data_IF_325919513867
#
_entry.id   IF_325919513867
#
_cell.length_a   1.000
_cell.length_b   1.000
_cell.length_c   1.000
_cell.angle_alpha   90.00
_cell.angle_beta   90.00
_cell.angle_gamma   90.00
#
_symmetry.space_group_name_H-M   'P 1'
#
loop_
_entity.id
_entity.type
_entity.pdbx_description
1 polymer ?
#
# COMPACT_ATOMS: atom_id res chain seq x y z
N UNK A 1 -30.55 -35.78 28.68
CA UNK A 1 -28.97 -35.11 29.36
C UNK A 1 -28.47 -35.32 27.84
N UNK A 2 -27.78 -34.79 27.13
CA UNK A 2 -26.29 -34.86 26.87
C UNK A 2 -25.86 -33.71 26.12
N UNK A 3 -24.76 -32.49 26.76
CA UNK A 3 -24.03 -31.72 26.04
C UNK A 3 -23.03 -32.26 25.56
N UNK A 4 -22.84 -31.61 24.06
CA UNK A 4 -21.69 -31.84 23.55
C UNK A 4 -21.43 -30.75 22.57
N UNK A 5 -20.99 -30.25 23.31
CA UNK A 5 -19.37 -29.42 22.84
C UNK A 5 -18.93 -30.19 21.28
N UNK A 6 -19.16 -29.21 20.51
CA UNK A 6 -18.21 -28.61 19.28
C UNK A 6 -17.92 -27.58 19.27
N UNK A 7 -16.79 -27.09 19.75
CA UNK A 7 -16.32 -25.97 19.65
C UNK A 7 -14.72 -26.39 19.30
N UNK A 8 -14.01 -24.99 18.55
CA UNK A 8 -12.67 -25.23 17.64
C UNK A 8 -12.82 -26.43 16.74
N UNK A 9 -13.75 -25.90 15.30
CA UNK A 9 -12.63 -26.13 14.17
C UNK A 9 -12.51 -25.26 12.91
N UNK A 10 -12.38 -23.75 13.51
CA UNK A 10 -12.32 -22.72 12.56
C UNK A 10 -11.03 -21.98 13.52
N UNK A 11 -10.12 -22.20 12.22
CA UNK A 11 -8.83 -21.19 12.71
C UNK A 11 -9.70 -19.80 12.17
N UNK A 12 -8.74 -18.56 12.87
CA UNK A 12 -8.72 -17.21 12.57
C UNK A 12 -9.76 -17.14 11.35
N UNK A 13 -10.77 -16.71 10.69
CA UNK A 13 -10.81 -16.34 9.28
C UNK A 13 -9.66 -15.44 9.64
N UNK A 14 -9.49 -15.37 7.75
CA UNK A 14 -8.37 -14.96 7.30
C UNK A 14 -8.84 -13.93 7.43
N UNK A 15 -7.97 -13.02 8.26
CA UNK A 15 -8.03 -11.26 8.64
C UNK A 15 -8.33 -10.77 6.92
N UNK A 16 -9.63 -10.64 6.80
CA UNK A 16 -9.85 -9.52 5.71
C UNK A 16 -8.45 -8.51 5.13
N UNK A 17 -8.20 -8.15 4.49
CA UNK A 17 -7.02 -7.52 4.41
C UNK A 17 -7.86 -6.01 4.66
N UNK A 18 -7.28 -5.18 5.98
CA UNK A 18 -7.50 -3.93 6.51
C UNK A 18 -6.84 -3.22 5.88
N UNK A 19 -7.84 -2.36 5.19
CA UNK A 19 -6.95 -1.11 4.57
C UNK A 19 -7.20 -0.53 6.10
N UNK A 20 -5.60 0.84 5.99
CA UNK A 20 -5.92 1.74 7.27
C UNK A 20 -6.78 2.28 7.21
N UNK A 21 -7.33 2.48 8.50
CA UNK A 21 -8.37 3.76 8.62
C UNK A 21 -7.75 4.82 8.16
N UNK A 22 -7.23 5.36 8.38
CA UNK A 22 -6.72 7.01 7.66
C UNK A 22 -6.72 6.70 6.24
N UNK A 23 -6.58 5.56 5.08
CA UNK A 23 -7.15 5.25 4.12
C UNK A 23 -8.62 5.09 2.94
N UNK A 24 -9.38 5.28 4.37
CA UNK A 24 -10.41 5.13 4.20
C UNK A 24 -11.13 6.22 3.20
N UNK A 25 -10.49 7.51 2.98
CA UNK A 25 -11.34 8.28 2.20
C UNK A 25 -10.87 8.17 0.64
N UNK A 26 -10.07 7.05 0.55
CA UNK A 26 -9.68 6.88 -0.99
C UNK A 26 -10.29 5.74 -1.20
N UNK A 27 -11.11 4.93 -0.02
CA UNK A 27 -12.03 3.81 -0.46
C UNK A 27 -12.52 4.26 -1.73
N UNK A 28 -13.29 3.29 -2.84
CA UNK A 28 -14.11 3.88 -3.87
C UNK A 28 -14.10 4.38 -5.21
N UNK A 29 -12.65 5.38 -4.41
CA UNK A 29 -12.88 6.62 -5.38
C UNK A 29 -11.58 6.32 -6.26
N UNK A 30 -10.37 5.93 -5.04
CA UNK A 30 -8.50 6.19 -5.81
C UNK A 30 -8.27 4.92 -5.14
N UNK A 31 -7.16 4.61 -6.20
CA UNK A 31 -6.07 3.52 -5.79
C UNK A 31 -4.73 4.30 -4.92
N UNK A 32 -4.02 3.35 -4.06
CA UNK A 32 -2.58 4.53 -3.46
C UNK A 32 -2.07 3.42 -3.71
N UNK A 33 -0.89 4.17 -4.12
CA UNK A 33 0.43 3.29 -3.83
C UNK A 33 1.45 3.91 -2.74
N UNK A 34 2.03 3.40 -1.99
CA UNK A 34 2.71 3.81 -1.29
C UNK A 34 4.27 3.11 -0.95
N UNK A 35 4.89 4.07 -0.96
CA UNK A 35 6.42 3.91 -0.79
C UNK A 35 6.94 3.90 0.24
N UNK A 36 7.43 2.90 1.41
CA UNK A 36 8.47 3.08 2.61
C UNK A 36 9.46 3.03 2.03
N UNK A 37 9.85 4.51 2.34
CA UNK A 37 11.44 5.13 2.13
C UNK A 37 11.98 5.43 3.13
N UNK A 38 13.56 4.72 3.42
CA UNK A 38 14.25 5.24 4.07
C UNK A 38 15.34 6.10 3.93
N UNK A 39 15.95 7.03 4.66
CA UNK A 39 17.03 8.29 3.85
C UNK A 39 18.07 7.78 3.75
N UNK A 40 18.70 6.55 3.92
CA UNK A 40 20.04 5.77 3.52
C UNK A 40 19.67 4.68 2.76
N UNK A 41 18.05 4.87 1.99
CA UNK A 41 17.91 3.50 0.91
C UNK A 41 17.88 4.51 -0.32
N UNK A 42 18.85 4.23 -0.94
CA UNK A 42 19.04 4.76 -2.46
C UNK A 42 17.86 4.14 -3.25
N UNK A 43 17.27 2.89 -3.08
CA UNK A 43 16.08 2.57 -3.84
C UNK A 43 15.13 4.03 -3.79
N UNK A 44 14.62 4.31 -2.78
CA UNK A 44 14.01 5.39 -2.54
C UNK A 44 13.88 5.79 -3.99
N UNK A 45 15.09 6.66 -3.85
CA UNK A 45 15.19 7.90 -5.31
C UNK A 45 15.18 7.46 -6.18
N UNK A 46 15.36 5.73 -6.64
CA UNK A 46 15.15 5.45 -7.72
C UNK A 46 13.84 4.93 -8.20
N UNK A 47 12.95 4.71 -7.05
CA UNK A 47 11.69 4.88 -7.35
C UNK A 47 10.71 5.73 -7.58
N UNK A 48 11.41 7.29 -7.27
CA UNK A 48 10.23 8.49 -7.08
C UNK A 48 11.37 8.87 -8.59
N UNK A 49 12.02 8.86 -8.95
CA UNK A 49 12.52 9.40 -10.38
C UNK A 49 11.56 8.05 -11.70
N UNK A 50 11.89 6.63 -11.42
CA UNK A 50 11.05 6.49 -12.18
C UNK A 50 9.18 6.80 -11.95
N UNK A 51 8.70 7.02 -10.92
CA UNK A 51 7.17 7.23 -11.26
C UNK A 51 6.99 8.82 -12.09
N UNK A 52 8.32 9.68 -11.59
CA UNK A 52 8.25 11.33 -12.59
C UNK A 52 8.19 10.51 -13.79
N UNK A 53 8.71 9.82 -14.62
CA UNK A 53 8.80 9.87 -15.68
C UNK A 53 7.12 9.57 -16.35
N UNK A 54 5.95 8.88 -15.79
CA UNK A 54 4.74 8.86 -15.56
C UNK A 54 3.43 9.28 -15.12
N UNK A 55 4.00 10.34 -14.49
CA UNK A 55 3.21 11.26 -13.48
C UNK A 55 1.45 11.31 -14.00
N UNK A 56 1.46 11.91 -15.52
CA UNK A 56 0.06 12.15 -16.00
C UNK A 56 -0.59 10.29 -15.85
N UNK A 57 -0.14 9.45 -16.09
CA UNK A 57 -0.51 8.06 -16.61
C UNK A 57 -1.34 7.85 -15.23
N UNK A 58 -0.57 8.21 -14.03
CA UNK A 58 -1.17 7.63 -12.26
C UNK A 58 -2.08 8.54 -11.93
N UNK A 59 -2.24 9.81 -12.68
CA UNK A 59 -3.27 10.54 -12.77
C UNK A 59 -4.64 10.03 -13.28
N UNK A 60 -3.86 9.53 -14.56
CA UNK A 60 -5.56 8.83 -15.67
C UNK A 60 -5.77 7.39 -14.75
N UNK A 61 -5.35 6.67 -14.31
CA UNK A 61 -5.41 5.63 -13.45
C UNK A 61 -5.86 5.60 -12.10
N UNK A 62 -6.60 6.84 -11.65
CA UNK A 62 -6.74 7.29 -10.31
C UNK A 62 -5.95 6.94 -9.13
N UNK A 63 -4.58 6.81 -9.49
CA UNK A 63 -3.48 6.67 -8.13
C UNK A 63 -3.00 7.06 -8.04
N UNK A 64 -3.00 7.52 -6.40
CA UNK A 64 -2.76 8.59 -5.18
C UNK A 64 -1.28 8.23 -4.65
N UNK A 65 -0.14 8.68 -4.49
CA UNK A 65 0.87 8.19 -4.30
C UNK A 65 2.04 8.53 -3.14
N UNK A 66 2.19 8.32 -1.93
CA UNK A 66 2.46 8.19 -1.05
C UNK A 66 3.95 7.82 -0.97
N UNK A 67 5.03 8.85 -0.06
CA UNK A 67 6.39 8.31 0.58
C UNK A 67 5.83 8.32 1.92
N UNK A 68 6.65 7.64 2.74
CA UNK A 68 6.81 7.28 4.07
C UNK A 68 8.15 7.18 4.44
N UNK A 69 8.42 8.14 4.94
CA UNK A 69 9.51 8.50 5.47
C UNK A 69 10.23 9.01 6.80
N UNK A 70 11.17 9.07 7.44
CA UNK A 70 10.94 10.02 9.22
C UNK A 70 10.21 10.14 9.51
N UNK A 71 9.41 8.87 9.84
CA UNK A 71 8.08 9.01 10.73
C UNK A 71 6.69 9.87 10.10
N UNK A 72 6.91 10.25 8.79
CA UNK A 72 5.19 11.12 8.27
C UNK A 72 5.44 10.22 6.58
N UNK A 73 4.31 11.56 6.16
CA UNK A 73 3.48 10.42 5.17
C UNK A 73 3.82 12.13 4.11
N UNK A 74 4.00 11.56 2.50
CA UNK A 74 4.29 12.60 2.13
C UNK A 74 3.87 12.25 0.69
N UNK A 75 2.80 13.06 -0.03
CA UNK A 75 2.12 12.93 -1.41
C UNK A 75 3.35 13.47 -2.03
N UNK A 76 3.67 12.32 -3.12
CA UNK A 76 4.67 12.40 -4.44
C UNK A 76 3.84 13.22 -5.33
N UNK A 77 2.48 13.67 -5.87
CA UNK A 77 2.15 14.29 -6.51
C UNK A 77 1.27 15.41 -5.65
N UNK A 78 0.71 16.57 -6.19
CA UNK A 78 0.02 17.66 -5.71
C UNK A 78 -1.35 16.74 -4.52
N UNK A 79 -1.22 17.35 -3.49
CA UNK A 79 -2.07 17.16 -2.26
C UNK A 79 -1.71 17.51 -1.01
N UNK A 80 -3.00 17.17 -0.14
CA UNK A 80 -2.75 17.67 1.20
C UNK A 80 -4.06 16.49 2.17
N UNK A 81 -3.19 15.66 2.82
CA UNK A 81 -3.64 14.23 3.52
C UNK A 81 -3.27 14.70 4.70
N UNK A 82 -4.56 13.98 5.71
CA UNK A 82 -3.85 14.18 7.20
C UNK A 82 -4.15 12.46 6.94
N UNK A 83 -2.72 12.17 6.90
CA UNK A 83 -2.83 10.23 7.17
C UNK A 83 -1.71 10.12 7.97
N UNK A 84 -1.56 8.68 8.71
CA UNK A 84 -0.50 8.58 9.89
C UNK A 84 0.60 7.35 9.60
N UNK A 85 1.59 7.62 9.29
CA UNK A 85 2.35 7.20 9.34
C UNK A 85 2.73 5.43 9.69
N UNK A 86 2.59 5.89 10.95
CA UNK A 86 2.78 4.18 11.82
C UNK A 86 1.40 3.33 11.43
N UNK A 87 -0.16 3.81 11.55
CA UNK A 87 -1.03 3.30 11.22
C UNK A 87 -0.92 2.84 9.78
N UNK A 88 -0.49 3.42 8.68
CA UNK A 88 -0.15 2.50 7.32
C UNK A 88 1.14 1.84 7.53
N UNK A 89 1.91 1.35 8.53
CA UNK A 89 3.22 0.44 8.20
C UNK A 89 2.42 -0.80 9.22
N UNK A 90 1.95 -0.02 10.45
CA UNK A 90 1.31 -1.22 10.83
C UNK A 90 0.37 -2.48 10.08
N UNK A 91 -1.04 -1.43 9.94
CA UNK A 91 -1.85 -2.05 9.26
C UNK A 91 -1.76 -2.62 7.54
N UNK A 92 -0.44 -2.32 7.10
CA UNK A 92 -0.17 -2.67 5.72
C UNK A 92 0.79 -3.77 6.11
N UNK A 93 1.39 -4.30 7.42
CA UNK A 93 2.70 -4.93 7.61
C UNK A 93 3.96 -4.28 6.90
N UNK A 94 3.85 -2.99 6.72
CA UNK A 94 5.28 -2.82 6.21
C UNK A 94 6.59 -3.30 6.31
N UNK A 95 7.54 -2.75 5.65
CA UNK A 95 8.73 -3.23 5.44
C UNK A 95 9.51 -3.00 6.84
N UNK A 96 10.92 -3.71 7.41
CA UNK A 96 11.76 -3.25 8.97
C UNK A 96 12.31 -1.62 8.13
N UNK A 97 11.71 -0.90 9.55
CA UNK A 97 12.61 0.12 9.88
C UNK A 97 14.21 0.19 9.07
N UNK A 98 14.47 0.76 8.50
CA UNK A 98 15.39 1.48 6.99
C UNK A 98 14.95 0.03 5.94
N UNK A 99 14.09 -0.33 5.93
CA UNK A 99 14.06 -1.11 4.42
C UNK A 99 13.08 -0.53 3.68
N UNK A 100 13.81 -0.55 2.34
CA UNK A 100 12.43 -0.01 0.91
C UNK A 100 11.15 -1.54 1.37
N UNK A 101 10.30 -0.29 0.69
CA UNK A 101 8.94 -1.41 0.21
C UNK A 101 7.93 -0.72 -0.76
N UNK A 102 7.73 -1.12 -1.36
CA UNK A 102 6.16 -0.70 -2.34
C UNK A 102 4.93 -1.90 -2.03
N UNK A 103 4.07 -0.66 -1.90
CA UNK A 103 2.49 -1.46 -1.59
C UNK A 103 1.45 -0.56 -2.54
N UNK A 104 0.66 -1.40 -3.47
CA UNK A 104 -0.43 -1.18 -4.25
C UNK A 104 -1.53 -1.55 -3.73
N UNK A 105 -2.71 -0.26 -3.33
CA UNK A 105 -4.12 -0.85 -3.25
C UNK A 105 -5.04 -0.25 -4.14
N UNK A 106 -5.53 -1.74 -4.40
CA UNK A 106 -7.02 -0.94 -4.90
C UNK A 106 -7.96 0.01 -4.71
N UNK A 107 -8.96 0.29 -5.04
CA UNK A 107 -9.99 0.96 -4.67
C UNK A 107 -10.95 -0.13 -3.66
N UNK A 108 -11.15 -0.81 -3.71
CA UNK A 108 -11.52 -1.56 -2.33
C UNK A 108 -10.48 -1.82 -1.40
N UNK A 109 -9.36 -1.30 -1.11
CA UNK A 109 -8.44 -1.75 0.44
C UNK A 109 -7.59 -3.04 -0.68
N UNK A 110 -8.00 -3.79 -1.33
CA UNK A 110 -7.02 -4.78 -1.44
C UNK A 110 -5.86 -4.50 -2.99
N UNK A 111 -4.43 -5.17 -1.48
CA UNK A 111 -3.52 -5.43 -1.96
C UNK A 111 -2.89 -6.03 -3.24
N UNK A 112 -2.73 -5.16 -4.15
CA UNK A 112 -2.57 -5.50 -6.03
C UNK A 112 -0.88 -5.91 -5.88
N UNK A 113 -0.21 -5.43 -5.22
CA UNK A 113 1.20 -5.73 -5.52
C UNK A 113 2.02 -5.17 -4.40
N UNK A 114 2.93 -6.17 -3.67
CA UNK A 114 3.95 -5.77 -2.55
C UNK A 114 5.46 -5.97 -3.72
N UNK A 115 6.05 -5.23 -2.84
CA UNK A 115 8.04 -5.28 -3.64
C UNK A 115 8.85 -5.23 -2.37
N UNK A 116 10.05 -5.09 -2.46
CA UNK A 116 11.12 -5.01 -1.63
C UNK A 116 12.11 -3.99 -2.72
N UNK A 117 11.58 -3.89 -4.16
CA UNK A 117 12.77 -3.17 -4.60
C UNK A 117 11.99 -2.44 -5.73
N UNK A 118 12.53 -1.76 -6.12
CA UNK A 118 12.03 -0.66 -7.28
C UNK A 118 11.11 -0.92 -8.51
N UNK A 119 9.82 -0.96 -8.60
CA UNK A 119 9.15 -0.97 -9.96
C UNK A 119 8.76 -0.27 -10.74
N UNK A 120 8.69 -0.52 -12.13
CA UNK A 120 8.67 -0.06 -13.07
C UNK A 120 6.87 0.92 -13.59
N UNK A 121 6.80 1.75 -13.41
CA UNK A 121 5.39 2.30 -14.05
C UNK A 121 4.25 1.39 -14.48
N UNK A 122 5.18 0.61 -15.97
CA UNK A 122 3.99 -0.21 -16.54
C UNK A 122 3.82 -1.37 -16.00
N UNK A 123 4.92 -1.88 -14.90
CA UNK A 123 4.65 -3.06 -14.24
C UNK A 123 3.86 -2.73 -12.77
N UNK A 124 3.69 -1.73 -11.95
CA UNK A 124 2.77 -1.44 -10.97
C UNK A 124 1.22 -1.16 -11.60
N UNK A 125 1.02 -0.32 -12.81
CA UNK A 125 -0.20 -0.17 -13.45
C UNK A 125 -0.73 -1.77 -14.08
N UNK A 126 0.05 -2.45 -14.48
CA UNK A 126 -0.26 -3.74 -14.98
C UNK A 126 -0.67 -4.77 -13.70
N UNK A 127 -0.31 -4.50 -12.62
CA UNK A 127 -0.63 -5.01 -11.23
C UNK A 127 -2.05 -4.85 -11.11
N UNK A 128 -2.87 -4.52 -12.04
CA UNK A 128 -4.21 -3.42 -11.61
C UNK A 128 -4.93 -4.66 -12.40
N UNK A 129 -4.71 -5.00 -13.23
CA UNK A 129 -5.29 -5.94 -14.16
C UNK A 129 -5.31 -7.16 -13.77
N UNK A 130 -4.52 -8.04 -13.04
CA UNK A 130 -3.82 -8.94 -12.61
C UNK A 130 -5.10 -9.38 -11.23
N UNK A 131 -5.79 -10.89 -11.25
CA UNK A 131 -5.83 -11.36 -9.91
C UNK A 131 -5.28 -11.82 -9.05
N UNK A 132 -4.84 -11.22 -7.53
CA UNK A 132 -4.24 -11.58 -6.31
C UNK A 132 -3.58 -13.06 -6.82
N UNK A 133 -2.50 -13.58 -6.55
CA UNK A 133 -1.66 -14.97 -6.35
C UNK A 133 -1.55 -15.30 -5.24
#
# INVERSE_FOLDING_TARGET
MLKSIIREIMGPAPRAPVSPDCLKPFIGTKRVLIIFADADDDRATVQDELLRTSHLRFIEDDIEVFSIAGGGVFPLFEGSYDLDADEIRDDLEGPQPGEFGLVLLDRDGTVKLRSSEPVRPEEIIGALSSMPH
#
